data_IF_627350179989
#
_entry.id   IF_627350179989
#
_cell.length_a   1.000
_cell.length_b   1.000
_cell.length_c   1.000
_cell.angle_alpha   90.00
_cell.angle_beta   90.00
_cell.angle_gamma   90.00
#
_symmetry.space_group_name_H-M   'P 1'
#
loop_
_entity.id
_entity.type
_entity.pdbx_description
1 polymer ?
#
# COMPACT_ATOMS: atom_id res chain seq x y z
N UNK A 1 -10.97 -28.73 -2.32
CA UNK A 1 -9.94 -28.33 -1.20
C UNK A 1 -8.89 -28.35 -2.63
N UNK A 2 -8.18 -27.02 -3.09
CA UNK A 2 -7.25 -26.66 -3.82
C UNK A 2 -6.49 -26.11 -3.30
N UNK A 3 -5.62 -26.12 -2.29
CA UNK A 3 -4.56 -25.98 -2.14
C UNK A 3 -3.62 -25.34 -2.91
N UNK A 4 -3.82 -23.80 -3.09
CA UNK A 4 -2.96 -23.51 -4.15
C UNK A 4 -1.35 -23.22 -3.62
N UNK A 5 -0.63 -23.85 -4.26
CA UNK A 5 0.80 -23.68 -3.52
C UNK A 5 1.18 -22.14 -3.92
N UNK A 6 1.44 -21.58 -2.84
CA UNK A 6 1.85 -20.08 -2.81
C UNK A 6 3.12 -20.42 -2.76
N UNK A 7 3.90 -19.59 -4.38
CA UNK A 7 4.59 -19.88 -4.35
C UNK A 7 5.87 -19.05 -3.26
N UNK A 8 6.50 -19.65 -2.48
CA UNK A 8 7.57 -18.64 -1.56
C UNK A 8 8.08 -17.32 -2.45
N UNK A 9 8.26 -16.29 -1.52
CA UNK A 9 8.33 -15.12 -2.10
C UNK A 9 10.05 -15.20 -2.21
N UNK A 10 10.42 -14.37 -3.42
CA UNK A 10 11.74 -14.28 -4.32
C UNK A 10 12.58 -13.20 -3.12
N UNK A 11 12.11 -12.76 -2.28
CA UNK A 11 12.87 -12.00 -1.28
C UNK A 11 13.70 -12.51 -0.52
N UNK A 12 14.97 -11.76 -0.43
CA UNK A 12 16.18 -13.18 -0.02
C UNK A 12 16.75 -12.20 0.92
N UNK A 13 16.36 -12.70 2.19
CA UNK A 13 17.07 -11.82 3.79
C UNK A 13 18.32 -11.05 3.71
N UNK A 14 19.42 -10.64 2.56
CA UNK A 14 20.44 -9.86 1.68
C UNK A 14 19.69 -8.82 1.83
N UNK A 15 18.70 -8.36 1.59
CA UNK A 15 18.24 -6.62 1.60
C UNK A 15 17.77 -5.75 2.56
N UNK A 16 18.11 -6.21 3.78
CA UNK A 16 17.81 -5.71 5.14
C UNK A 16 19.18 -4.83 5.15
N UNK A 17 20.09 -4.81 5.14
CA UNK A 17 21.49 -4.24 5.10
C UNK A 17 21.08 -2.57 4.75
N UNK A 18 21.48 -1.69 6.13
CA UNK A 18 21.74 -0.69 5.96
C UNK A 18 23.14 -0.07 4.97
N UNK A 19 23.48 -0.03 3.80
CA UNK A 19 24.33 0.39 3.09
C UNK A 19 24.12 1.88 2.25
N UNK A 20 25.30 3.49 2.17
CA UNK A 20 24.97 3.64 1.31
C UNK A 20 24.97 4.01 0.33
N UNK A 21 23.91 3.91 -0.83
CA UNK A 21 23.40 3.76 -2.00
C UNK A 21 23.95 4.89 -2.79
N UNK A 22 24.96 4.54 -3.96
CA UNK A 22 25.02 5.50 -4.61
C UNK A 22 24.25 5.10 -6.36
N UNK A 23 23.70 5.02 -6.36
CA UNK A 23 22.79 4.60 -7.69
C UNK A 23 22.96 6.23 -8.61
N UNK A 24 23.12 5.81 -10.10
CA UNK A 24 23.06 6.46 -11.30
C UNK A 24 21.09 6.48 -11.40
N UNK A 25 20.41 7.75 -11.31
CA UNK A 25 19.45 7.19 -11.26
C UNK A 25 18.55 7.19 -12.74
N UNK A 26 19.47 7.57 -13.71
CA UNK A 26 18.75 8.14 -15.03
C UNK A 26 18.30 6.59 -15.93
N UNK A 27 19.22 5.89 -15.60
CA UNK A 27 19.53 4.89 -16.42
C UNK A 27 18.33 3.72 -16.01
N UNK A 28 18.63 3.04 -15.16
CA UNK A 28 17.42 2.27 -14.26
C UNK A 28 16.26 2.86 -14.01
N UNK A 29 15.81 3.78 -13.53
CA UNK A 29 14.47 4.36 -14.02
C UNK A 29 13.68 4.00 -15.35
N UNK A 30 14.68 4.49 -16.35
CA UNK A 30 13.80 4.39 -17.58
C UNK A 30 13.33 3.19 -17.99
N UNK A 31 13.87 1.88 -17.98
CA UNK A 31 14.00 0.41 -18.31
C UNK A 31 12.92 0.16 -17.30
N UNK A 32 12.77 0.23 -15.68
CA UNK A 32 11.98 -0.02 -14.83
C UNK A 32 10.40 0.31 -14.77
N UNK A 33 10.17 1.83 -15.18
CA UNK A 33 9.25 2.50 -15.74
C UNK A 33 8.08 2.41 -16.00
N UNK A 34 8.61 1.53 -18.05
CA UNK A 34 7.90 1.17 -18.43
C UNK A 34 6.79 -0.48 -17.95
N UNK A 35 7.17 -1.08 -17.39
CA UNK A 35 6.86 -1.93 -16.30
C UNK A 35 5.26 -2.08 -15.47
N UNK A 36 5.74 -0.75 -14.82
CA UNK A 36 5.05 0.05 -13.52
C UNK A 36 3.71 0.86 -13.90
N UNK A 37 3.86 1.49 -14.86
CA UNK A 37 3.01 2.64 -15.58
C UNK A 37 1.65 1.89 -15.94
N UNK A 38 0.73 1.45 -15.46
CA UNK A 38 -0.28 0.38 -15.73
C UNK A 38 -1.43 0.45 -15.32
N UNK A 39 -2.57 0.16 -15.34
CA UNK A 39 -3.74 -0.36 -14.36
C UNK A 39 -3.53 -1.61 -13.93
N UNK A 40 -3.34 -1.60 -13.13
CA UNK A 40 -3.50 -2.99 -11.99
C UNK A 40 -4.58 -3.51 -10.63
N UNK A 41 -4.85 -4.66 -11.26
CA UNK A 41 -6.19 -4.90 -10.82
C UNK A 41 -5.81 -6.32 -10.13
N UNK A 42 -6.77 -6.63 -8.78
CA UNK A 42 -6.80 -7.50 -8.10
C UNK A 42 -7.60 -8.62 -9.10
N UNK A 43 -6.84 -10.52 -8.65
CA UNK A 43 -7.14 -11.62 -9.27
C UNK A 43 -8.39 -11.67 -8.58
N UNK A 44 -9.57 -12.16 -9.44
CA UNK A 44 -10.98 -12.64 -8.81
C UNK A 44 -10.69 -13.82 -7.77
N UNK A 45 -10.79 -14.08 -6.84
CA UNK A 45 -10.91 -15.07 -5.36
C UNK A 45 -9.31 -15.29 -4.77
N UNK A 46 -8.15 -14.40 -5.15
CA UNK A 46 -7.18 -13.90 -4.08
C UNK A 46 -7.71 -13.46 -2.86
N UNK A 47 -6.68 -13.81 -2.02
CA UNK A 47 -6.66 -13.60 -0.49
C UNK A 47 -5.99 -12.29 -0.52
N UNK A 48 -6.79 -11.36 -0.44
CA UNK A 48 -5.64 -9.53 -1.00
C UNK A 48 -5.96 -8.87 0.49
N UNK A 49 -7.06 -9.49 1.21
CA UNK A 49 -7.20 -8.75 2.57
C UNK A 49 -6.39 -8.82 3.88
N UNK A 50 -5.84 -8.64 3.87
CA UNK A 50 -4.80 -8.48 5.43
C UNK A 50 -6.25 -7.64 6.35
N UNK A 51 -6.71 -8.38 6.98
CA UNK A 51 -8.58 -8.05 7.32
C UNK A 51 -8.21 -9.01 8.71
N UNK A 52 -8.81 -8.36 9.83
CA UNK A 52 -9.19 -9.24 11.53
C UNK A 52 -7.80 -9.43 12.33
N UNK A 53 -7.48 -9.48 13.52
CA UNK A 53 -6.78 -9.31 14.51
C UNK A 53 -5.96 -10.55 14.52
N UNK A 54 -6.50 -11.87 13.79
CA UNK A 54 -5.22 -12.54 13.52
C UNK A 54 -4.33 -12.67 12.63
N UNK A 55 -4.51 -11.57 11.84
CA UNK A 55 -3.52 -11.42 10.95
C UNK A 55 -2.58 -10.93 11.33
N UNK A 56 -2.53 -10.57 12.87
CA UNK A 56 -1.72 -9.16 13.35
C UNK A 56 -1.03 -10.15 14.58
N UNK A 57 0.41 -9.30 15.04
CA UNK A 57 0.45 -9.74 16.18
C UNK A 57 -0.26 -8.55 17.41
N UNK A 58 -0.89 -8.38 17.71
CA UNK A 58 -1.28 -7.07 18.61
C UNK A 58 -0.82 -6.49 19.90
N UNK A 59 -0.79 -5.56 20.35
CA UNK A 59 -0.02 -5.52 21.38
C UNK A 59 -1.85 -5.25 22.39
N UNK A 60 -2.17 -5.63 24.30
CA UNK A 60 -2.80 -5.57 24.18
C UNK A 60 -4.20 -4.68 24.57
N UNK A 61 -3.56 -3.35 24.56
CA UNK A 61 -4.49 -2.19 23.94
C UNK A 61 -5.28 -2.43 22.53
N UNK A 62 -4.01 -2.61 21.69
CA UNK A 62 -4.67 -2.62 20.23
C UNK A 62 -6.31 -4.06 20.15
N UNK A 63 -5.69 -4.78 21.04
CA UNK A 63 -6.70 -6.28 20.91
C UNK A 63 -8.24 -5.37 21.61
N UNK A 64 -7.85 -4.46 22.70
CA UNK A 64 -9.22 -4.04 23.54
C UNK A 64 -10.16 -3.26 22.34
N UNK A 65 -9.07 -2.25 21.67
CA UNK A 65 -9.57 -0.97 20.64
C UNK A 65 -10.07 -1.86 19.50
N UNK A 66 -9.74 -3.37 19.26
CA UNK A 66 -10.31 -3.71 17.87
C UNK A 66 -11.94 -4.51 18.42
N UNK A 67 -11.48 -4.86 19.74
CA UNK A 67 -12.31 -6.00 20.27
C UNK A 67 -13.96 -4.75 20.48
N UNK A 68 -13.96 -3.72 19.96
CA UNK A 68 -14.69 -2.20 20.70
C UNK A 68 -15.10 -1.70 19.43
N UNK A 69 -14.75 -2.12 18.29
CA UNK A 69 -14.98 -1.88 16.79
C UNK A 69 -16.62 -2.03 16.29
N UNK A 70 -17.44 -1.55 15.75
CA UNK A 70 -18.54 -1.89 15.74
C UNK A 70 -18.74 -1.25 13.64
N UNK A 71 -18.45 -1.93 13.24
CA UNK A 71 -18.93 -2.14 11.37
C UNK A 71 -19.75 -1.25 11.14
N UNK A 72 -20.64 -1.40 11.24
CA UNK A 72 -22.10 -0.44 11.37
C UNK A 72 -22.22 0.71 11.94
N UNK A 73 -20.89 0.98 12.92
CA UNK A 73 -21.21 2.26 13.62
C UNK A 73 -20.02 3.33 13.22
N UNK A 74 -18.99 2.81 13.38
CA UNK A 74 -17.61 3.24 13.39
C UNK A 74 -16.73 3.13 12.26
N UNK A 75 -17.01 2.54 10.85
CA UNK A 75 -16.21 2.31 10.22
C UNK A 75 -16.80 3.64 9.17
N UNK A 76 -15.34 4.32 8.70
CA UNK A 76 -15.21 5.39 8.25
C UNK A 76 -16.04 5.45 6.39
N UNK A 77 -16.17 4.14 5.94
CA UNK A 77 -16.47 4.70 4.78
C UNK A 77 -18.05 4.56 4.60
N UNK A 78 -18.59 4.28 5.70
CA UNK A 78 -20.39 4.50 6.00
C UNK A 78 -20.99 6.15 5.79
N UNK A 79 -19.24 6.48 5.81
CA UNK A 79 -19.35 8.44 6.25
C UNK A 79 -18.93 8.70 4.34
N UNK A 80 -18.82 7.94 3.48
CA UNK A 80 -17.87 7.65 2.11
C UNK A 80 -16.48 8.60 2.33
N UNK A 81 -15.57 8.17 3.71
CA UNK A 81 -14.47 8.14 3.87
C UNK A 81 -13.34 7.68 3.36
N UNK A 82 -12.41 8.15 2.59
CA UNK A 82 -11.70 6.85 1.93
C UNK A 82 -10.71 6.20 2.50
N UNK A 83 -10.37 5.37 2.19
CA UNK A 83 -9.77 4.42 2.92
C UNK A 83 -7.92 5.48 2.88
N UNK A 84 -7.47 5.49 4.49
CA UNK A 84 -6.20 5.71 4.15
C UNK A 84 -5.31 4.23 3.95
N UNK A 85 -3.53 4.94 3.95
CA UNK A 85 -2.76 3.72 4.26
C UNK A 85 -2.79 3.11 5.64
N UNK A 86 -2.59 1.89 5.71
CA UNK A 86 -2.61 1.01 4.60
C UNK A 86 -3.79 0.32 4.15
N UNK A 87 -4.51 0.61 4.75
CA UNK A 87 -5.74 -0.03 4.24
C UNK A 87 -6.68 -0.11 2.62
N UNK A 88 -6.10 1.18 2.48
CA UNK A 88 -6.32 1.20 0.69
C UNK A 88 -5.78 0.47 -0.09
N UNK A 89 -4.69 -0.17 0.20
CA UNK A 89 -3.64 -1.30 -0.33
C UNK A 89 -4.49 -2.42 -0.66
N UNK A 90 -5.60 -2.82 0.12
CA UNK A 90 -6.31 -3.64 0.75
C UNK A 90 -7.78 -3.83 -0.26
N UNK A 91 -8.11 -3.17 -0.87
CA UNK A 91 -9.47 -2.97 -1.71
C UNK A 91 -9.34 -3.79 -3.02
N UNK A 92 -10.42 -4.34 -3.90
CA UNK A 92 -10.53 -4.75 -4.74
C UNK A 92 -10.88 -4.64 -6.33
N UNK A 93 -10.47 -2.88 -6.02
CA UNK A 93 -11.02 -1.86 -7.05
C UNK A 93 -9.48 -1.82 -7.88
N UNK A 94 -9.50 -1.45 -9.11
CA UNK A 94 -8.39 -1.46 -9.84
C UNK A 94 -7.38 0.16 -9.55
N UNK A 95 -5.72 0.26 -9.01
CA UNK A 95 -5.06 1.15 -9.02
C UNK A 95 -4.60 1.20 -10.17
N UNK A 96 -3.57 2.43 -10.66
CA UNK A 96 -3.31 3.15 -11.90
C UNK A 96 -2.40 3.34 -11.17
N UNK A 97 -0.60 3.31 -11.99
CA UNK A 97 0.78 4.27 -11.43
C UNK A 97 0.98 5.46 -12.69
N UNK A 98 0.51 6.41 -12.77
CA UNK A 98 0.72 7.17 -13.33
C UNK A 98 2.09 8.45 -13.14
N UNK A 99 3.27 8.18 -13.95
CA UNK A 99 4.34 8.95 -13.90
C UNK A 99 4.46 10.37 -14.63
N UNK A 100 4.45 11.49 -13.66
CA UNK A 100 4.18 12.56 -13.44
C UNK A 100 5.01 13.64 -14.34
N UNK A 101 4.82 14.42 -15.22
CA UNK A 101 5.88 15.41 -15.69
C UNK A 101 6.71 16.05 -14.78
N UNK A 102 6.88 15.77 -13.58
CA UNK A 102 8.08 16.50 -12.54
C UNK A 102 8.39 15.47 -12.02
N UNK A 103 8.46 14.40 -11.92
CA UNK A 103 9.14 12.99 -12.23
C UNK A 103 8.39 12.30 -10.59
N UNK A 104 7.27 12.76 -10.10
CA UNK A 104 6.28 12.34 -9.62
C UNK A 104 5.88 11.08 -9.60
N UNK A 105 5.53 9.85 -9.12
CA UNK A 105 4.53 8.69 -8.86
C UNK A 105 3.33 8.84 -8.49
N UNK A 106 2.07 9.17 -8.90
CA UNK A 106 1.06 9.38 -8.54
C UNK A 106 0.08 7.84 -9.21
N UNK A 107 -0.48 7.35 -8.17
CA UNK A 107 -1.42 6.00 -7.70
C UNK A 107 -2.54 6.23 -7.54
N UNK A 108 -3.16 6.43 -8.73
CA UNK A 108 -4.72 6.32 -8.55
C UNK A 108 -5.26 5.00 -8.11
N UNK A 109 -6.23 5.33 -7.22
CA UNK A 109 -7.14 3.89 -6.77
C UNK A 109 -8.56 4.63 -7.18
N UNK A 110 -9.31 3.02 -7.99
CA UNK A 110 -10.60 3.47 -8.24
C UNK A 110 -11.18 3.66 -6.58
N UNK A 111 -11.20 3.12 -6.03
CA UNK A 111 -12.14 3.21 -4.82
C UNK A 111 -11.94 4.83 -4.29
N UNK A 112 -13.03 5.44 -3.88
CA UNK A 112 -13.39 6.76 -3.56
C UNK A 112 -12.61 7.91 -4.38
N UNK A 113 -12.13 7.32 -5.79
CA UNK A 113 -11.36 8.22 -6.08
C UNK A 113 -10.07 8.70 -5.70
N UNK A 114 -9.51 8.20 -4.47
CA UNK A 114 -8.34 8.19 -4.01
C UNK A 114 -6.87 8.58 -4.80
N UNK A 115 -6.12 9.00 -4.52
CA UNK A 115 -4.71 9.32 -5.02
C UNK A 115 -4.12 9.38 -3.61
N UNK A 116 -2.62 9.05 -4.23
CA UNK A 116 -1.19 9.11 -3.35
C UNK A 116 -0.40 9.69 -4.44
N UNK A 117 0.51 10.38 -3.85
CA UNK A 117 1.85 10.69 -4.19
C UNK A 117 2.55 9.96 -4.05
N UNK A 118 3.74 9.38 -4.55
CA UNK A 118 5.15 9.10 -4.38
C UNK A 118 6.17 10.15 -4.94
N UNK A 119 6.46 10.69 -3.69
CA UNK A 119 8.00 11.50 -4.11
C UNK A 119 9.03 10.98 -4.23
N UNK A 120 9.65 10.77 -6.10
CA UNK A 120 10.77 11.03 -6.41
C UNK A 120 11.79 11.74 -6.13
N UNK A 121 11.78 12.76 -6.60
CA UNK A 121 12.49 14.09 -6.93
C UNK A 121 12.37 14.79 -5.78
N UNK A 122 11.29 15.34 -5.91
CA UNK A 122 11.20 16.75 -4.79
C UNK A 122 10.86 16.40 -3.32
N UNK A 123 11.76 15.51 -2.44
CA UNK A 123 11.64 15.36 -1.30
C UNK A 123 11.38 15.90 0.15
N UNK A 124 10.14 16.27 0.39
CA UNK A 124 10.24 17.22 2.15
C UNK A 124 10.70 16.41 2.85
N UNK A 125 11.21 17.31 4.11
CA UNK A 125 11.25 16.75 5.32
C UNK A 125 10.21 16.12 5.88
N UNK A 126 10.25 15.10 5.92
CA UNK A 126 8.93 14.10 6.65
C UNK A 126 8.39 14.97 7.92
N UNK A 127 9.17 15.27 8.72
CA UNK A 127 8.33 16.01 9.88
C UNK A 127 7.67 17.93 9.74
N UNK A 128 7.79 17.91 8.91
CA UNK A 128 7.53 18.79 8.27
C UNK A 128 6.01 19.19 7.65
N UNK A 129 5.80 18.13 7.27
CA UNK A 129 4.70 17.69 6.09
C UNK A 129 3.37 17.51 6.94
N UNK A 130 2.35 18.41 6.97
CA UNK A 130 0.63 18.22 7.56
C UNK A 130 0.86 15.82 7.37
N UNK A 131 -0.18 15.58 8.26
CA UNK A 131 -0.35 14.26 8.15
C UNK A 131 -1.63 14.63 7.32
N UNK A 132 -1.63 12.90 6.60
CA UNK A 132 -3.08 13.05 6.05
C UNK A 132 -3.73 11.44 5.76
N UNK A 133 -4.65 11.43 5.47
CA UNK A 133 -4.77 9.67 5.54
C UNK A 133 -4.01 8.63 4.47
N UNK A 134 -3.50 9.32 3.19
CA UNK A 134 -2.30 8.67 2.62
C UNK A 134 -0.89 8.72 2.98
N UNK A 135 -1.18 9.50 4.33
CA UNK A 135 0.42 9.97 4.22
C UNK A 135 1.26 10.86 3.40
N UNK A 136 2.18 10.39 3.90
CA UNK A 136 3.98 11.34 3.13
C UNK A 136 4.47 10.55 2.40
N UNK A 137 4.53 10.11 1.22
CA UNK A 137 5.39 8.52 0.46
C UNK A 137 6.47 9.08 0.00
N UNK A 138 7.59 8.81 0.32
CA UNK A 138 9.09 9.00 -0.58
C UNK A 138 9.00 7.42 -1.14
N UNK A 139 9.69 7.61 -2.62
CA UNK A 139 10.52 6.53 -3.28
C UNK A 139 11.75 6.36 -4.07
N UNK A 140 12.18 5.35 -4.24
CA UNK A 140 13.31 5.32 -5.11
C UNK A 140 13.69 4.60 -6.02
N UNK A 141 14.11 4.23 -6.64
CA UNK A 141 14.42 2.75 -7.73
C UNK A 141 15.43 1.45 -6.99
N UNK A 142 15.38 0.21 -7.08
CA UNK A 142 15.97 -0.56 -7.04
C UNK A 142 15.98 -1.44 -8.08
N UNK A 143 16.94 -1.38 -9.00
CA UNK A 143 16.74 -2.00 -10.26
C UNK A 143 15.47 -1.57 -10.50
N UNK A 144 14.53 -3.04 -10.81
CA UNK A 144 13.02 -2.72 -11.32
C UNK A 144 12.13 -2.53 -10.44
N UNK A 145 12.67 -2.67 -8.97
CA UNK A 145 11.74 -2.19 -7.93
C UNK A 145 11.19 -1.34 -7.51
N UNK A 146 10.13 -0.32 -7.32
CA UNK A 146 9.62 0.56 -6.63
C UNK A 146 9.91 0.32 -5.08
N UNK A 147 11.19 1.19 -4.23
CA UNK A 147 10.51 1.14 -2.85
C UNK A 147 10.32 2.09 -2.58
N UNK A 148 8.92 2.08 -1.42
CA UNK A 148 8.33 3.06 -1.12
C UNK A 148 8.23 3.33 0.52
N UNK A 149 8.78 4.63 1.52
CA UNK A 149 8.86 4.44 2.25
C UNK A 149 7.43 5.78 3.00
N UNK A 150 6.53 5.43 3.85
CA UNK A 150 4.84 6.07 4.03
C UNK A 150 5.45 6.61 5.25
N UNK A 151 5.21 7.59 5.84
CA UNK A 151 4.73 8.13 7.43
C UNK A 151 3.86 9.31 7.23
N UNK A 152 3.74 9.84 8.17
CA UNK A 152 2.33 10.80 8.66
C UNK A 152 1.04 10.42 8.52
N UNK A 153 0.83 9.14 8.41
CA UNK A 153 -0.57 8.73 8.27
C UNK A 153 -1.57 9.59 9.32
N UNK A 154 -2.51 9.82 8.80
CA UNK A 154 -3.46 10.12 9.63
C UNK A 154 -4.63 9.30 9.27
N UNK A 155 -4.74 8.17 9.55
CA UNK A 155 -5.98 7.14 9.28
C UNK A 155 -6.24 6.50 10.36
N UNK A 156 -7.27 5.66 11.11
CA UNK A 156 -7.14 5.16 12.36
C UNK A 156 -7.01 3.76 11.83
N UNK A 157 -7.29 2.99 11.36
CA UNK A 157 -7.45 1.64 11.05
C UNK A 157 -5.85 0.86 10.22
N UNK A 158 -5.67 -0.13 10.20
CA UNK A 158 -4.76 -1.13 9.51
C UNK A 158 -5.84 -1.58 8.47
N UNK A 159 -7.04 -1.64 8.61
CA UNK A 159 -7.88 -2.45 7.88
C UNK A 159 -9.60 -1.87 7.68
N UNK A 160 -10.08 -2.69 7.76
CA UNK A 160 -11.68 -2.38 7.49
C UNK A 160 -12.59 -2.98 8.34
N UNK A 161 -11.70 -3.92 9.73
CA UNK A 161 -12.61 -4.42 10.79
C UNK A 161 -11.60 -3.51 11.85
N UNK A 162 -11.39 -2.51 11.85
CA UNK A 162 -11.36 -1.89 13.37
C UNK A 162 -9.55 -2.17 13.62
N UNK A 163 -9.03 -2.76 13.41
CA UNK A 163 -7.40 -2.72 13.69
C UNK A 163 -6.84 -1.17 13.82
N UNK A 164 -6.73 -1.01 15.26
CA UNK A 164 -6.23 0.25 14.94
C UNK A 164 -4.78 0.52 14.80
N UNK A 165 -4.77 1.75 13.90
CA UNK A 165 -3.20 2.47 13.91
C UNK A 165 -2.73 3.66 14.70
N UNK A 166 -1.35 3.95 14.97
CA UNK A 166 -1.42 5.10 15.91
C UNK A 166 -0.64 6.08 14.69
N UNK A 167 -0.37 7.62 14.73
CA UNK A 167 0.28 8.33 14.35
C UNK A 167 1.95 7.91 13.80
N UNK A 168 2.11 7.07 14.68
CA UNK A 168 3.95 6.29 14.64
C UNK A 168 3.69 5.38 13.58
N UNK A 169 2.74 4.93 13.09
CA UNK A 169 3.32 4.02 11.98
C UNK A 169 3.95 4.63 10.72
N UNK A 170 4.54 3.51 10.28
CA UNK A 170 5.19 3.55 9.73
C UNK A 170 5.25 2.30 8.27
N UNK A 171 5.33 2.21 6.90
CA UNK A 171 5.14 1.82 6.20
C UNK A 171 6.18 1.80 4.96
N UNK A 172 6.68 0.80 4.74
CA UNK A 172 7.68 -0.17 3.61
C UNK A 172 7.17 -1.08 2.67
N UNK A 173 7.29 -0.14 1.58
CA UNK A 173 6.50 -0.97 0.07
C UNK A 173 7.56 -1.80 -1.28
N UNK A 174 6.85 -2.29 -1.54
CA UNK A 174 8.38 -2.41 -2.93
C UNK A 174 7.11 -2.98 -3.79
N UNK A 175 7.36 -2.63 -5.14
CA UNK A 175 6.56 -2.72 -6.06
C UNK A 175 7.32 -3.16 -7.17
N UNK A 176 7.30 -4.44 -7.27
CA UNK A 176 8.02 -5.02 -8.84
C UNK A 176 7.30 -5.46 -10.16
N UNK A 177 7.54 -5.11 -10.60
CA UNK A 177 6.57 -5.38 -12.26
C UNK A 177 7.49 -6.77 -12.72
N UNK A 178 6.81 -7.85 -12.95
CA UNK A 178 7.28 -9.15 -13.55
C UNK A 178 6.60 -9.36 -14.92
N UNK A 179 7.73 -8.21 -15.77
CA UNK A 179 6.65 -8.26 -16.90
C UNK A 179 6.35 -9.00 -17.73
N UNK A 180 7.27 -10.08 -18.36
CA UNK A 180 7.27 -11.73 -19.07
C UNK A 180 5.83 -12.35 -17.90
N UNK A 181 5.20 -11.81 -17.11
CA UNK A 181 3.87 -12.73 -16.34
C UNK A 181 3.02 -11.46 -16.03
N UNK A 182 3.13 -10.67 -16.78
CA UNK A 182 1.45 -9.56 -16.31
C UNK A 182 1.66 -9.29 -15.36
N UNK A 183 1.90 -8.66 -14.31
CA UNK A 183 2.09 -9.27 -12.83
C UNK A 183 2.74 -7.73 -12.39
N UNK A 184 2.47 -7.62 -11.34
CA UNK A 184 3.28 -6.81 -10.30
C UNK A 184 3.56 -7.28 -8.45
N UNK A 185 3.98 -7.82 -8.60
CA UNK A 185 4.55 -8.48 -7.42
C UNK A 185 4.78 -7.01 -6.19
N UNK A 186 3.99 -7.41 -4.80
CA UNK A 186 3.90 -6.52 -4.13
C UNK A 186 4.18 -6.78 -2.04
N UNK A 187 5.15 -6.25 -1.78
CA UNK A 187 5.57 -6.50 -0.50
C UNK A 187 4.98 -5.73 0.70
N UNK A 188 4.22 -5.42 1.12
CA UNK A 188 4.26 -4.05 2.37
C UNK A 188 5.11 -4.90 4.03
N UNK A 189 5.83 -3.78 4.42
CA UNK A 189 5.74 -3.87 5.93
C UNK A 189 5.28 -2.75 6.85
N UNK A 190 4.56 -3.17 7.64
CA UNK A 190 3.85 -2.14 8.57
C UNK A 190 4.73 -2.05 10.35
N UNK A 191 5.43 -1.51 10.49
CA UNK A 191 5.69 -0.81 11.71
C UNK A 191 5.28 0.41 12.21
N UNK A 192 4.08 -0.17 13.63
CA UNK A 192 4.03 0.25 14.83
C UNK A 192 4.03 0.22 16.47
N UNK A 193 4.75 0.54 16.90
CA UNK A 193 4.96 -0.17 17.99
C UNK A 193 3.93 0.13 19.21
N UNK A 194 2.92 1.07 19.05
CA UNK A 194 2.21 1.54 19.79
C UNK A 194 1.19 0.34 19.57
N UNK A 195 0.44 -0.43 18.49
CA UNK A 195 -0.04 -1.68 18.42
C UNK A 195 0.62 -3.01 17.93
N UNK A 196 1.51 -3.13 17.06
CA UNK A 196 1.95 -4.36 16.43
C UNK A 196 3.21 -4.37 17.85
N UNK A 197 3.08 -5.96 18.13
CA UNK A 197 4.06 -6.88 18.44
C UNK A 197 5.61 -6.69 17.72
N UNK A 198 5.21 -6.73 16.58
CA UNK A 198 6.36 -7.04 15.60
C UNK A 198 5.64 -6.39 14.60
N UNK A 199 7.08 -5.90 13.68
CA UNK A 199 5.98 -5.65 12.25
C UNK A 199 5.71 -6.43 11.42
N UNK A 200 4.53 -5.90 10.79
CA UNK A 200 3.28 -7.12 10.20
C UNK A 200 4.30 -6.97 8.50
N UNK A 201 4.44 -8.09 8.40
CA UNK A 201 4.50 -8.25 6.82
C UNK A 201 3.49 -9.14 5.99
N UNK A 202 3.05 -7.90 4.44
CA UNK A 202 1.97 -9.15 3.85
C UNK A 202 2.63 -8.79 2.79
N UNK A 203 2.32 -9.95 1.60
CA UNK A 203 3.33 -9.98 0.19
C UNK A 203 1.70 -10.57 -0.91
N UNK A 204 1.81 -10.16 -1.63
CA UNK A 204 0.56 -10.44 -2.53
C UNK A 204 1.21 -10.03 -4.01
N UNK A 205 -0.38 -9.78 -5.33
CA UNK A 205 0.68 -8.85 -6.53
C UNK A 205 -0.89 -8.78 -7.16
N UNK A 206 -0.63 -7.74 -8.24
CA UNK A 206 -1.76 -7.34 -8.46
C UNK A 206 -1.43 -8.18 -10.28
N UNK A 207 -2.46 -8.20 -11.50
CA UNK A 207 -2.75 -8.85 -12.52
C UNK A 207 -2.83 -7.63 -13.64
N UNK A 208 -1.55 -7.21 -14.70
CA UNK A 208 -2.06 -6.55 -15.48
C UNK A 208 -3.18 -6.99 -16.68
N UNK A 209 -4.35 -6.19 -16.70
CA UNK A 209 -5.49 -6.25 -17.81
C UNK A 209 -5.30 -5.45 -18.52
N UNK A 210 -5.02 -5.99 -20.15
CA UNK A 210 -5.02 -4.96 -21.01
C UNK A 210 -6.28 -4.19 -21.52
N UNK A 211 -6.50 -3.10 -21.72
CA UNK A 211 -7.75 -2.37 -21.57
C UNK A 211 -8.96 -1.81 -20.11
N UNK A 212 -8.49 -2.40 -19.40
CA UNK A 212 -9.00 -1.56 -18.39
C UNK A 212 -8.31 -0.98 -17.69
N UNK A 213 -9.76 -0.16 -17.60
CA UNK A 213 -9.33 1.69 -17.04
C UNK A 213 -10.04 1.73 -15.60
N UNK A 214 -9.27 2.48 -14.42
CA UNK A 214 -9.95 3.65 -13.65
C UNK A 214 -11.35 4.18 -13.74
N UNK A 215 -12.36 3.43 -13.44
CA UNK A 215 -13.27 4.37 -13.15
C UNK A 215 -13.52 5.45 -12.16
N UNK A 216 -14.64 6.44 -12.42
CA UNK A 216 -15.09 7.13 -11.14
C UNK A 216 -15.87 6.57 -10.44
N UNK A 217 -15.34 6.70 -8.82
CA UNK A 217 -16.23 5.96 -7.77
C UNK A 217 -17.77 7.07 -7.66
N UNK A 218 -18.59 6.29 -7.46
CA UNK A 218 -19.84 7.21 -6.77
C UNK A 218 -20.26 6.62 -5.62
N UNK A 219 -19.43 7.37 -4.20
CA UNK A 219 -20.40 7.02 -2.94
C UNK A 219 -21.61 7.86 -2.32
N UNK A 220 -22.61 7.52 -2.33
CA UNK A 220 -23.67 8.43 -1.56
C UNK A 220 -23.73 7.89 -0.16
N UNK A 221 -24.01 8.13 0.88
CA UNK A 221 -24.35 8.34 1.98
C UNK A 221 -26.39 7.72 1.98
N UNK A 222 -26.41 6.93 3.04
CA UNK A 222 -27.76 6.04 3.30
C UNK A 222 -28.21 7.33 3.49
N UNK A 223 -29.74 7.80 3.58
CA UNK A 223 -30.18 8.15 4.61
C UNK A 223 -30.91 7.53 5.43
#
# INVERSE_FOLDING_TARGET
LLVGRIREPRWSEAHLGGGEWTVDPSAAASAASQGLFRVWSQRLGGAWYFRGTDAYRLTDSALTAAAGFDEFEDDPLLECAAPGMPAVMSNPYPMEFVERADGEIVVRFEEFDSVRTIHIANVANPATVPASPMGYSIGHWEGQTLVVSTSRINWPYFDRVGVPQSEAVEILEHFRPVVDEDRLDYQLTVTDPATLIEPFVWEGYWDWRPGEEVHPFDCTVGD
#
